data_IF_496788180713
#
_entry.id   IF_496788180713
#
_cell.length_a   1.000
_cell.length_b   1.000
_cell.length_c   1.000
_cell.angle_alpha   90.00
_cell.angle_beta   90.00
_cell.angle_gamma   90.00
#
_symmetry.space_group_name_H-M   'P 1'
#
loop_
_entity.id
_entity.type
_entity.pdbx_description
1 polymer ?
#
# COMPACT_ATOMS: atom_id res chain seq x y z
N UNK A 1 29.69 5.57 7.89
CA UNK A 1 27.89 5.44 8.52
C UNK A 1 27.22 5.85 7.92
N UNK A 2 26.55 7.42 7.16
CA UNK A 2 26.05 7.58 6.42
C UNK A 2 25.43 6.86 5.20
N UNK A 3 26.05 6.34 4.76
CA UNK A 3 25.73 5.42 3.63
C UNK A 3 25.11 3.98 3.56
N UNK A 4 25.46 3.35 5.20
CA UNK A 4 24.90 1.91 5.62
C UNK A 4 23.60 2.17 6.11
N UNK A 5 22.95 3.39 6.60
CA UNK A 5 21.76 3.65 6.65
C UNK A 5 20.68 4.45 5.97
N UNK A 6 21.11 4.49 4.81
CA UNK A 6 20.11 4.84 3.49
C UNK A 6 19.72 3.72 2.81
N UNK A 7 20.34 2.57 2.38
CA UNK A 7 19.85 1.23 2.05
C UNK A 7 18.41 0.85 2.34
N UNK A 8 18.37 0.96 3.66
CA UNK A 8 16.46 0.74 4.72
C UNK A 8 15.84 2.41 4.87
N UNK A 9 16.56 3.20 4.48
CA UNK A 9 15.94 4.81 4.57
C UNK A 9 15.14 4.76 3.04
N UNK A 10 15.20 3.79 1.71
CA UNK A 10 15.30 4.00 0.65
C UNK A 10 14.61 2.74 -0.48
N UNK A 11 14.42 1.95 0.82
CA UNK A 11 14.07 0.40 0.45
C UNK A 11 12.63 0.77 -0.19
N UNK A 12 12.05 0.74 -1.43
CA UNK A 12 11.06 0.71 -1.73
C UNK A 12 10.04 -0.65 -1.62
N UNK A 13 8.94 -0.69 -0.82
CA UNK A 13 8.30 -1.94 -1.06
C UNK A 13 8.42 -2.63 -1.98
N UNK A 14 8.59 -4.42 -1.68
CA UNK A 14 8.37 -5.21 -2.77
C UNK A 14 7.08 -5.61 -3.17
N UNK A 15 6.43 -4.84 -4.53
CA UNK A 15 5.07 -5.47 -4.82
C UNK A 15 4.89 -6.80 -5.50
N UNK A 16 4.05 -7.48 -4.88
CA UNK A 16 3.38 -8.42 -5.17
C UNK A 16 2.80 -8.91 -6.18
N UNK A 17 3.14 -9.63 -7.54
CA UNK A 17 2.56 -9.80 -8.54
C UNK A 17 0.97 -10.33 -8.56
N UNK A 18 0.91 -11.07 -7.58
CA UNK A 18 -1.09 -10.96 -7.79
C UNK A 18 -1.46 -9.84 -7.60
N UNK A 19 -0.94 -8.64 -6.37
CA UNK A 19 -1.46 -7.53 -5.82
C UNK A 19 -1.47 -6.70 -7.24
N UNK A 20 -0.07 -6.39 -7.89
CA UNK A 20 -0.75 -5.96 -9.44
C UNK A 20 -1.50 -6.65 -10.40
N UNK A 21 -1.70 -7.94 -10.26
CA UNK A 21 -2.98 -8.57 -11.44
C UNK A 21 -4.26 -7.85 -10.78
N UNK A 22 -4.26 -7.98 -9.24
CA UNK A 22 -5.96 -7.92 -8.72
C UNK A 22 -6.17 -6.46 -9.11
N UNK A 23 -4.93 -4.82 -8.98
CA UNK A 23 -5.39 -4.16 -8.95
C UNK A 23 -5.34 -3.48 -10.49
N UNK A 24 -4.86 -4.19 -10.97
CA UNK A 24 -4.45 -4.16 -12.53
C UNK A 24 -6.10 -4.13 -13.04
N UNK A 25 -6.81 -5.27 -12.71
CA UNK A 25 -8.19 -6.08 -12.96
C UNK A 25 -9.29 -5.12 -12.46
N UNK A 26 -9.14 -4.82 -11.25
CA UNK A 26 -10.44 -3.79 -10.83
C UNK A 26 -10.13 -2.51 -11.37
N UNK A 27 -9.18 -1.76 -11.97
CA UNK A 27 -8.87 -0.11 -12.16
C UNK A 27 -9.39 -0.22 -14.02
N UNK A 28 -9.54 -1.64 -14.67
CA UNK A 28 -10.24 -2.27 -15.62
C UNK A 28 -11.65 -1.96 -15.58
N UNK A 29 -12.23 -2.85 -14.60
CA UNK A 29 -13.54 -3.05 -14.62
C UNK A 29 -14.23 -3.02 -13.76
N UNK A 30 -13.81 -1.73 -12.84
CA UNK A 30 -15.45 -1.11 -11.82
C UNK A 30 -14.75 0.93 -11.73
N UNK A 31 -15.80 1.04 -11.89
CA UNK A 31 -15.56 2.56 -11.02
C UNK A 31 -14.59 3.26 -10.19
N UNK A 32 -15.08 2.22 -8.62
CA UNK A 32 -14.37 2.41 -7.55
C UNK A 32 -13.49 1.14 -7.02
N UNK A 33 -12.07 1.57 -6.74
CA UNK A 33 -11.35 0.59 -6.21
C UNK A 33 -11.14 0.93 -4.57
N UNK A 34 -11.11 0.26 -3.72
CA UNK A 34 -10.98 0.34 -2.51
C UNK A 34 -9.30 -0.78 -1.78
N UNK A 35 -8.88 0.11 -1.32
CA UNK A 35 -7.15 -0.61 -0.56
C UNK A 35 -7.38 -0.42 0.85
N UNK A 36 -8.14 -1.10 1.56
CA UNK A 36 -8.10 -1.19 3.00
C UNK A 36 -6.85 -0.92 3.71
N UNK A 37 -6.08 -0.11 3.49
CA UNK A 37 -4.60 -0.13 4.04
C UNK A 37 -4.19 0.92 4.62
N UNK A 38 -2.98 1.33 4.98
CA UNK A 38 -2.29 2.78 4.97
C UNK A 38 -1.39 2.55 4.68
N UNK A 39 -0.46 1.72 3.99
CA UNK A 39 1.11 1.86 3.34
C UNK A 39 0.69 2.50 2.40
N UNK A 40 0.35 3.77 1.88
CA UNK A 40 0.34 4.55 0.77
C UNK A 40 1.72 4.57 0.16
N UNK A 41 2.41 4.33 0.47
CA UNK A 41 4.20 4.17 -0.80
C UNK A 41 3.74 2.45 -1.67
N UNK A 42 3.22 1.86 -0.91
CA UNK A 42 3.30 0.65 -1.71
C UNK A 42 2.30 0.64 -2.32
N UNK A 43 0.92 0.80 -2.41
CA UNK A 43 0.25 1.95 -3.37
C UNK A 43 1.02 2.44 -4.94
N UNK A 44 1.81 3.34 -4.43
CA UNK A 44 2.33 4.76 -4.80
C UNK A 44 3.12 3.44 -6.00
N UNK A 45 3.91 2.65 -5.36
CA UNK A 45 5.14 1.74 -5.95
C UNK A 45 4.57 0.81 -7.21
N UNK A 46 3.53 0.22 -6.88
CA UNK A 46 2.66 -0.60 -7.78
C UNK A 46 1.96 -0.22 -8.80
N UNK A 47 1.74 1.57 -8.62
CA UNK A 47 1.36 2.20 -9.88
C UNK A 47 2.51 2.99 -10.65
N UNK A 48 3.43 3.43 -10.36
CA UNK A 48 4.82 3.43 -10.75
C UNK A 48 5.20 1.76 -11.67
N UNK A 49 4.78 0.88 -10.83
CA UNK A 49 5.52 -0.04 -11.50
C UNK A 49 4.58 -0.78 -13.12
N UNK A 50 2.94 -0.54 -12.95
CA UNK A 50 2.01 -0.61 -14.03
C UNK A 50 2.00 0.40 -14.74
N UNK A 51 2.86 1.65 -14.96
CA UNK A 51 3.41 2.48 -15.33
C UNK A 51 4.41 1.76 -16.22
N UNK A 52 5.37 1.64 -15.96
CA UNK A 52 6.66 0.96 -16.32
C UNK A 52 6.58 -0.64 -17.37
N UNK A 53 5.82 -1.47 -17.04
CA UNK A 53 5.65 -2.60 -17.32
C UNK A 53 3.93 -2.37 -18.26
N UNK A 54 3.43 -1.64 -18.82
CA UNK A 54 2.39 -1.11 -19.62
C UNK A 54 2.63 -1.20 -20.74
N UNK A 55 3.65 -0.96 -21.38
CA UNK A 55 4.35 -0.73 -22.44
C UNK A 55 4.82 -2.50 -23.02
N UNK A 56 4.80 -3.29 -22.00
CA UNK A 56 5.07 -4.74 -22.09
C UNK A 56 4.09 -5.43 -21.89
N UNK A 57 2.80 -5.03 -21.16
CA UNK A 57 1.90 -5.92 -21.38
C UNK A 57 0.74 -6.13 -22.01
N UNK A 58 -0.07 -7.00 -22.47
CA UNK A 58 -1.19 -7.57 -23.29
C UNK A 58 -2.27 -6.81 -22.81
N UNK A 59 -2.08 -6.44 -21.63
CA UNK A 59 -3.73 -6.47 -21.24
C UNK A 59 -4.29 -5.15 -20.83
N UNK A 60 -3.58 -4.39 -22.40
CA UNK A 60 -4.60 -3.51 -22.48
C UNK A 60 -4.65 -1.83 -21.84
N UNK A 61 -4.15 -2.08 -20.70
CA UNK A 61 -3.73 -0.53 -19.38
C UNK A 61 -2.78 -0.28 -19.96
N UNK A 62 -3.35 1.26 -20.37
CA UNK A 62 -1.65 2.01 -20.86
C UNK A 62 -1.98 3.40 -20.19
N UNK A 63 -1.28 3.88 -19.09
CA UNK A 63 -0.80 4.23 -17.91
C UNK A 63 0.54 5.12 -18.32
N UNK A 64 0.08 6.24 -18.01
CA UNK A 64 1.30 7.18 -18.17
C UNK A 64 1.42 8.12 -16.66
N UNK A 65 2.41 8.81 -16.34
CA UNK A 65 2.60 9.64 -14.92
C UNK A 65 1.65 10.70 -15.18
N UNK A 66 1.16 11.30 -16.62
CA UNK A 66 0.43 12.21 -16.78
C UNK A 66 -0.90 11.93 -16.32
N UNK A 67 -1.54 10.92 -16.65
CA UNK A 67 -2.88 10.04 -16.01
C UNK A 67 -3.25 9.37 -14.68
N UNK A 68 -2.36 9.85 -13.82
CA UNK A 68 -2.47 9.85 -12.28
C UNK A 68 -2.21 10.56 -11.75
N UNK A 69 -3.68 11.26 -10.75
CA UNK A 69 -4.34 12.21 -10.18
C UNK A 69 -3.95 12.35 -8.46
N UNK A 70 -3.65 12.69 -7.88
CA UNK A 70 -3.45 12.52 -6.26
C UNK A 70 -4.36 13.38 -5.82
N UNK A 71 -5.63 13.44 -4.77
CA UNK A 71 -6.03 13.84 -4.09
C UNK A 71 -5.83 14.11 -2.46
N UNK A 72 -5.23 15.07 -1.66
CA UNK A 72 -4.79 14.69 0.03
C UNK A 72 -5.90 15.97 0.07
N UNK A 73 -6.36 15.52 1.24
CA UNK A 73 -7.36 16.34 2.08
C UNK A 73 -7.02 17.76 2.25
N UNK A 74 -5.82 17.66 2.76
CA UNK A 74 -5.41 18.99 3.74
C UNK A 74 -4.82 20.08 2.57
N UNK A 75 -4.55 19.55 1.15
CA UNK A 75 -3.38 20.07 0.03
C UNK A 75 -4.53 20.12 -1.38
N UNK A 76 -5.38 19.30 -1.26
CA UNK A 76 -6.19 19.53 -2.74
C UNK A 76 -5.67 18.42 -3.69
N UNK A 77 -5.74 18.63 -4.81
CA UNK A 77 -5.24 17.88 -5.87
C UNK A 77 -3.62 18.03 -6.25
N UNK A 78 -3.16 17.05 -6.50
CA UNK A 78 -1.56 16.93 -6.56
C UNK A 78 -1.05 16.04 -7.94
N UNK A 79 -0.11 16.78 -8.53
CA UNK A 79 0.62 15.97 -9.63
C UNK A 79 1.34 14.70 -8.77
N UNK A 80 0.55 13.64 -9.38
CA UNK A 80 1.36 12.30 -8.60
C UNK A 80 3.08 12.22 -9.24
N UNK A 81 3.50 12.67 -10.09
CA UNK A 81 5.12 12.54 -10.11
C UNK A 81 5.95 13.33 -9.54
N UNK A 82 5.41 14.60 -9.73
CA UNK A 82 6.11 16.11 -9.06
C UNK A 82 5.62 16.29 -7.35
N UNK A 83 4.74 15.71 -7.11
CA UNK A 83 4.16 15.88 -6.03
C UNK A 83 3.77 17.04 -5.61
N UNK A 84 3.98 18.05 -6.73
CA UNK A 84 3.79 19.22 -6.29
C UNK A 84 2.16 19.41 -6.33
N UNK A 85 1.50 20.73 -5.83
CA UNK A 85 -0.23 21.11 -5.56
C UNK A 85 0.07 21.49 -6.72
N UNK A 86 -1.34 20.90 -7.43
CA UNK A 86 -1.81 21.87 -9.27
C UNK A 86 -2.95 22.58 -8.31
N UNK A 87 -3.96 22.18 -8.16
CA UNK A 87 -4.93 23.23 -7.63
C UNK A 87 -5.37 22.71 -6.26
N UNK A 88 -6.16 24.34 -5.19
CA UNK A 88 -6.84 24.10 -4.05
C UNK A 88 -8.36 23.77 -4.40
N UNK A 89 -8.93 22.63 -4.43
CA UNK A 89 -10.07 22.77 -4.73
C UNK A 89 -10.64 21.57 -3.25
N UNK A 90 -11.33 22.23 -2.78
CA UNK A 90 -12.05 21.80 -1.60
C UNK A 90 -13.27 20.06 -2.32
N UNK A 91 -13.35 18.90 -1.61
CA UNK A 91 -13.53 17.98 -2.46
C UNK A 91 -14.60 17.81 -3.13
N UNK A 92 -15.82 18.08 -3.01
CA UNK A 92 -16.98 18.33 -3.62
C UNK A 92 -16.87 19.23 -4.90
N UNK A 93 -16.37 20.07 -4.63
CA UNK A 93 -15.92 21.04 -5.95
C UNK A 93 -15.07 19.87 -6.80
N UNK A 94 -14.24 19.14 -6.42
CA UNK A 94 -13.19 18.35 -7.66
C UNK A 94 -14.00 17.20 -7.63
N UNK A 95 -15.07 16.77 -7.01
CA UNK A 95 -15.64 15.95 -7.45
C UNK A 95 -16.86 16.23 -8.70
N UNK A 96 -17.56 17.71 -8.54
CA UNK A 96 -18.00 18.14 -9.55
C UNK A 96 -17.45 18.10 -10.43
N UNK A 97 -16.03 18.96 -10.92
CA UNK A 97 -15.07 19.05 -11.63
C UNK A 97 -14.92 17.74 -12.79
N UNK A 98 -15.25 16.59 -11.91
CA UNK A 98 -14.67 14.78 -12.32
C UNK A 98 -15.70 14.60 -12.97
N UNK A 99 -17.22 15.12 -12.68
CA UNK A 99 -18.39 14.97 -13.79
C UNK A 99 -18.79 15.42 -14.32
N UNK A 100 -18.17 16.74 -14.64
CA UNK A 100 -18.55 17.69 -15.28
C UNK A 100 -17.57 17.76 -17.08
N UNK A 101 -16.45 17.26 -16.32
CA UNK A 101 -15.26 17.18 -17.78
C UNK A 101 -15.59 15.91 -18.09
N UNK A 102 -16.71 16.24 -19.21
CA UNK A 102 -17.01 15.25 -20.46
C UNK A 102 -16.27 15.10 -21.55
N UNK A 103 -15.38 16.31 -22.01
CA UNK A 103 -14.52 16.24 -22.82
C UNK A 103 -12.93 15.47 -23.12
N UNK A 104 -12.85 14.54 -22.15
CA UNK A 104 -11.23 14.21 -22.18
C UNK A 104 -11.34 12.74 -22.86
N UNK A 105 -11.57 13.26 -24.61
CA UNK A 105 -10.97 12.10 -25.26
C UNK A 105 -9.63 11.62 -25.19
N UNK A 106 -9.73 10.22 -24.75
CA UNK A 106 -8.05 10.12 -25.07
C UNK A 106 -7.59 9.09 -24.01
N UNK A 107 -7.57 9.88 -22.79
CA UNK A 107 -6.66 9.41 -21.84
C UNK A 107 -7.33 8.33 -20.13
N UNK A 108 -7.14 7.69 -20.18
CA UNK A 108 -7.33 6.91 -19.05
C UNK A 108 -6.98 7.40 -17.39
N UNK A 109 -7.94 8.41 -16.94
CA UNK A 109 -7.30 8.63 -15.44
C UNK A 109 -8.02 8.07 -14.57
N UNK A 110 -6.62 7.91 -13.57
CA UNK A 110 -6.56 7.33 -12.67
C UNK A 110 -6.54 8.66 -11.07
N UNK A 111 -7.47 8.53 -10.43
CA UNK A 111 -7.21 9.57 -9.41
C UNK A 111 -7.44 8.91 -7.64
N UNK A 112 -6.17 9.07 -7.36
CA UNK A 112 -5.53 8.56 -6.13
C UNK A 112 -6.21 9.09 -5.10
N UNK A 113 -7.14 8.98 -3.94
CA UNK A 113 -7.84 8.87 -2.39
C UNK A 113 -6.91 8.65 -1.26
N UNK A 114 -6.06 9.27 -0.83
CA UNK A 114 -5.17 8.94 -0.16
C UNK A 114 -5.87 9.23 1.62
N UNK A 115 -6.50 8.43 2.38
CA UNK A 115 -6.72 8.74 4.07
C UNK A 115 -8.04 9.77 3.73
N UNK A 116 -8.76 9.83 2.54
CA UNK A 116 -10.11 10.52 2.35
C UNK A 116 -11.28 10.11 2.90
N UNK A 117 -11.19 8.90 2.96
CA UNK A 117 -12.96 8.14 2.69
C UNK A 117 -13.88 8.63 4.16
N UNK A 118 -13.07 9.00 5.40
CA UNK A 118 -13.85 9.04 6.42
C UNK A 118 -14.28 10.84 6.27
N UNK A 119 -13.85 11.73 5.36
CA UNK A 119 -14.05 13.25 5.22
C UNK A 119 -15.24 12.80 4.29
N UNK A 120 -14.75 12.09 3.32
CA UNK A 120 -15.81 11.96 2.44
C UNK A 120 -17.37 11.38 2.50
N UNK A 121 -17.62 10.11 3.54
CA UNK A 121 -18.58 9.74 3.91
C UNK A 121 -19.31 10.26 5.09
N UNK A 122 -18.73 11.48 5.96
CA UNK A 122 -19.49 12.34 6.26
C UNK A 122 -20.32 13.46 5.86
N UNK A 123 -19.96 13.67 4.08
CA UNK A 123 -20.75 14.36 3.45
C UNK A 123 -21.33 13.70 2.70
N UNK A 124 -22.98 14.22 2.54
CA UNK A 124 -23.67 13.34 1.93
C UNK A 124 -23.43 13.76 0.31
N UNK A 125 -22.93 15.19 0.27
CA UNK A 125 -23.35 15.29 -1.38
C UNK A 125 -22.39 14.85 -2.16
N UNK A 126 -20.88 14.39 -1.62
CA UNK A 126 -20.09 13.70 -1.86
C UNK A 126 -20.45 12.13 -1.84
N UNK A 127 -21.22 11.69 -1.08
CA UNK A 127 -21.47 10.28 -1.20
C UNK A 127 -22.19 10.02 -2.78
N UNK A 128 -23.48 11.14 -3.02
CA UNK A 128 -24.32 11.69 -4.25
C UNK A 128 -23.67 11.47 -5.47
N UNK A 129 -22.63 12.28 -5.00
CA UNK A 129 -21.79 12.71 -6.55
C UNK A 129 -20.77 11.38 -6.95
N UNK A 130 -20.12 10.68 -5.72
CA UNK A 130 -19.86 9.37 -6.50
C UNK A 130 -20.90 8.16 -6.70
N UNK A 131 -22.12 8.01 -6.18
CA UNK A 131 -22.78 7.25 -7.18
C UNK A 131 -23.36 7.82 -8.10
N UNK A 132 -23.60 8.87 -8.48
CA UNK A 132 -23.44 9.21 -9.56
C UNK A 132 -22.42 9.15 -11.03
N UNK A 133 -20.93 9.10 -10.69
CA UNK A 133 -20.18 8.91 -10.88
C UNK A 133 -20.46 7.12 -11.52
N UNK A 134 -20.43 6.83 -10.58
CA UNK A 134 -20.80 5.00 -10.48
C UNK A 134 -21.26 4.79 -11.39
N UNK A 135 -22.89 5.19 -11.98
CA UNK A 135 -23.99 5.43 -12.35
C UNK A 135 -23.61 5.54 -13.94
N UNK A 136 -22.85 6.89 -14.02
CA UNK A 136 -22.73 7.29 -15.74
C UNK A 136 -21.19 6.43 -16.07
N UNK A 137 -20.55 6.05 -14.99
CA UNK A 137 -19.69 5.05 -15.97
C UNK A 137 -20.08 3.68 -16.18
N UNK A 138 -21.15 2.93 -15.02
CA UNK A 138 -22.08 1.72 -15.62
C UNK A 138 -22.43 1.88 -16.74
N UNK A 139 -23.20 3.17 -17.36
CA UNK A 139 -23.82 3.18 -18.68
C UNK A 139 -23.33 3.94 -19.76
N UNK A 140 -21.99 4.30 -19.46
CA UNK A 140 -20.74 3.83 -20.26
C UNK A 140 -20.99 5.51 -21.12
N UNK A 141 -21.98 6.70 -20.33
CA UNK A 141 -21.70 7.61 -20.27
C UNK A 141 -19.97 8.62 -20.33
N UNK A 142 -19.68 8.31 -18.92
CA UNK A 142 -18.30 8.62 -18.57
C UNK A 142 -17.57 7.38 -19.83
N UNK A 143 -16.86 7.68 -20.25
CA UNK A 143 -15.96 6.54 -21.15
C UNK A 143 -15.27 6.03 -20.00
N UNK A 144 -14.94 4.45 -20.10
CA UNK A 144 -14.41 3.53 -18.76
C UNK A 144 -12.78 4.12 -18.67
N UNK A 145 -12.23 5.16 -18.71
CA UNK A 145 -10.99 5.67 -18.95
C UNK A 145 -11.13 6.79 -17.27
N UNK A 146 -12.11 6.43 -16.39
CA UNK A 146 -11.83 7.29 -15.21
C UNK A 146 -11.71 6.13 -14.07
N UNK A 147 -10.79 5.94 -13.48
CA UNK A 147 -11.47 5.38 -11.92
C UNK A 147 -11.22 5.76 -11.09
N UNK A 148 -11.54 5.37 -9.93
CA UNK A 148 -11.07 6.08 -8.35
C UNK A 148 -10.46 5.28 -7.67
N UNK A 149 -9.64 5.22 -6.97
CA UNK A 149 -8.87 4.39 -6.17
C UNK A 149 -8.37 4.93 -4.87
N UNK A 150 -9.36 4.41 -3.54
CA UNK A 150 -8.89 4.80 -2.74
C UNK A 150 -8.16 3.83 -1.95
N UNK A 151 -7.35 4.56 -0.79
CA UNK A 151 -6.65 3.63 -0.18
C UNK A 151 -6.53 4.64 1.22
N UNK A 152 -7.51 3.74 2.36
CA UNK A 152 -7.89 3.92 4.00
C UNK A 152 -7.62 3.08 4.99
N UNK A 153 -7.59 3.02 5.73
CA UNK A 153 -7.55 2.17 7.01
C UNK A 153 -9.00 2.37 8.06
N UNK A 154 -9.63 2.14 6.92
CA UNK A 154 -11.42 1.62 7.37
C UNK A 154 -11.75 0.64 7.09
N UNK A 155 -12.85 -0.15 7.71
CA UNK A 155 -13.10 -1.55 7.10
C UNK A 155 -14.03 -1.18 6.11
N UNK A 156 -14.28 -2.29 5.24
CA UNK A 156 -15.70 -2.33 4.36
C UNK A 156 -17.15 -1.94 4.84
N UNK A 157 -17.22 -2.49 5.83
CA UNK A 157 -18.37 -2.60 6.50
C UNK A 157 -18.64 -0.86 6.71
N UNK A 158 -17.74 0.12 6.85
CA UNK A 158 -17.81 1.78 6.94
C UNK A 158 -18.16 2.39 5.61
N UNK A 159 -18.38 1.21 4.43
CA UNK A 159 -18.64 2.24 3.35
C UNK A 159 -19.68 2.17 3.08
N UNK A 160 -20.63 3.50 2.37
CA UNK A 160 -21.94 3.86 2.14
C UNK A 160 -22.80 2.29 1.43
N UNK A 161 -23.83 1.32 1.97
CA UNK A 161 -24.68 0.62 1.21
C UNK A 161 -24.54 0.56 -0.27
N UNK A 162 -24.90 2.23 -0.62
CA UNK A 162 -25.36 2.65 -1.89
C UNK A 162 -23.89 2.48 -2.78
N UNK A 163 -22.73 2.43 -2.17
CA UNK A 163 -21.23 2.30 -3.52
C UNK A 163 -20.90 0.91 -3.31
N UNK A 164 -21.07 0.34 -2.30
CA UNK A 164 -20.61 -1.22 -1.98
C UNK A 164 -20.71 -2.25 -3.51
N UNK A 165 -21.91 -1.95 -4.12
CA UNK A 165 -22.01 -2.80 -5.69
C UNK A 165 -21.12 -1.97 -6.63
N UNK A 166 -20.60 -0.85 -6.60
CA UNK A 166 -19.71 -0.48 -7.07
C UNK A 166 -18.44 -0.25 -7.26
N UNK A 167 -17.94 -0.68 -5.79
CA UNK A 167 -16.71 -0.94 -5.51
C UNK A 167 -15.99 -2.35 -5.74
N UNK A 168 -14.99 -2.38 -5.68
CA UNK A 168 -14.10 -3.43 -5.86
C UNK A 168 -12.69 -3.67 -5.00
N UNK A 169 -12.67 -4.47 -3.58
CA UNK A 169 -11.72 -4.43 -2.73
C UNK A 169 -10.71 -5.16 -3.26
N UNK A 170 -9.51 -4.50 -3.05
CA UNK A 170 -8.29 -5.11 -3.19
C UNK A 170 -7.66 -5.30 -2.00
N UNK A 171 -6.88 -5.86 -1.48
CA UNK A 171 -6.60 -5.96 -0.34
C UNK A 171 -4.10 -6.30 -1.01
N UNK A 172 -3.98 -5.68 0.25
CA UNK A 172 -2.24 -5.76 0.42
C UNK A 172 -2.18 -6.95 0.99
N UNK A 173 -1.65 -8.17 0.83
CA UNK A 173 -1.20 -9.18 0.87
C UNK A 173 0.16 -9.29 1.84
N UNK A 174 0.13 -10.05 2.98
CA UNK A 174 1.07 -10.21 3.83
C UNK A 174 2.00 -10.78 2.99
N UNK A 175 3.04 -10.40 3.24
CA UNK A 175 4.54 -10.88 2.52
C UNK A 175 4.70 -12.15 2.84
N UNK A 176 4.57 -13.13 1.53
CA UNK A 176 5.48 -14.13 1.60
C UNK A 176 6.90 -14.73 2.16
N UNK A 177 7.41 -15.78 2.44
CA UNK A 177 8.38 -15.80 3.05
C UNK A 177 9.73 -15.74 2.21
N UNK A 178 9.28 -15.61 0.74
CA UNK A 178 10.40 -15.28 -0.09
C UNK A 178 10.53 -13.68 -0.29
N UNK A 179 9.44 -12.95 -0.08
CA UNK A 179 9.79 -11.54 0.16
C UNK A 179 10.32 -11.14 1.67
N UNK A 180 9.90 -11.50 2.38
CA UNK A 180 10.41 -11.16 3.42
C UNK A 180 11.99 -11.27 3.31
N UNK A 181 12.40 -12.81 3.10
CA UNK A 181 14.19 -13.08 2.75
C UNK A 181 14.35 -11.95 1.82
N UNK A 182 13.87 -11.37 1.00
CA UNK A 182 14.20 -10.33 -0.06
C UNK A 182 14.53 -9.04 0.51
N UNK A 183 13.70 -8.72 1.60
CA UNK A 183 13.90 -7.59 2.40
C UNK A 183 15.03 -7.61 3.10
N UNK A 184 15.38 -8.56 3.31
CA UNK A 184 16.47 -9.05 4.14
C UNK A 184 17.39 -9.18 3.87
N UNK A 185 18.08 -9.66 2.36
CA UNK A 185 19.16 -9.59 1.53
C UNK A 185 19.91 -8.52 1.55
N UNK A 186 19.92 -7.48 1.33
CA UNK A 186 20.32 -5.91 1.71
C UNK A 186 21.16 -5.67 2.45
N UNK A 187 20.51 -6.24 3.89
CA UNK A 187 21.26 -6.10 4.82
C UNK A 187 22.25 -6.93 5.37
N UNK A 188 23.39 -6.47 5.98
CA UNK A 188 24.54 -6.63 6.50
C UNK A 188 24.84 -7.95 7.30
N UNK A 189 25.14 -9.04 7.73
CA UNK A 189 25.15 -9.77 8.88
C UNK A 189 26.18 -9.39 9.66
N UNK A 190 26.26 -9.38 11.20
CA UNK A 190 27.31 -9.64 11.77
C UNK A 190 28.37 -10.80 11.39
N UNK A 191 29.74 -10.56 11.58
CA UNK A 191 30.84 -11.88 11.51
C UNK A 191 30.85 -12.73 12.19
N UNK A 192 30.00 -13.00 13.77
CA UNK A 192 29.57 -13.81 14.15
C UNK A 192 29.01 -14.63 13.64
N UNK A 193 27.73 -14.32 12.76
CA UNK A 193 26.74 -15.19 11.85
C UNK A 193 28.02 -15.64 10.38
N UNK A 194 27.78 -14.93 9.91
CA UNK A 194 28.40 -14.99 8.71
C UNK A 194 29.98 -16.64 8.74
N UNK A 195 30.39 -16.45 9.60
CA UNK A 195 31.60 -17.49 9.89
C UNK A 195 30.89 -18.77 10.56
N UNK A 196 29.69 -19.21 10.45
CA UNK A 196 28.71 -20.14 11.05
C UNK A 196 28.03 -20.84 10.09
N UNK A 197 27.65 -21.97 10.13
CA UNK A 197 27.03 -22.57 9.42
C UNK A 197 25.66 -22.60 9.78
N UNK A 198 25.69 -21.74 10.80
CA UNK A 198 24.51 -20.92 11.48
C UNK A 198 23.46 -20.25 10.80
N UNK A 199 24.24 -19.79 9.23
CA UNK A 199 23.62 -18.38 8.52
C UNK A 199 21.99 -18.82 8.40
N UNK A 200 21.91 -19.82 7.68
CA UNK A 200 20.42 -20.60 7.06
C UNK A 200 19.76 -20.72 8.33
N UNK A 201 19.76 -21.29 9.50
CA UNK A 201 19.21 -21.21 10.41
C UNK A 201 18.39 -19.71 11.41
N UNK A 202 19.51 -18.68 11.19
CA UNK A 202 19.21 -17.81 11.54
C UNK A 202 18.47 -16.80 10.84
N UNK A 203 18.77 -16.85 9.63
CA UNK A 203 17.54 -16.31 8.38
C UNK A 203 16.15 -17.21 8.38
N UNK A 204 15.74 -17.79 8.55
CA UNK A 204 14.90 -18.94 9.15
C UNK A 204 14.14 -18.22 9.84
N UNK A 205 15.04 -18.36 11.31
CA UNK A 205 14.23 -17.88 12.58
C UNK A 205 14.03 -16.33 12.15
N UNK A 206 14.21 -15.86 11.75
CA UNK A 206 14.46 -13.87 11.44
C UNK A 206 12.93 -13.91 10.25
N UNK A 207 13.15 -14.90 9.18
CA UNK A 207 11.76 -14.83 8.36
C UNK A 207 10.55 -15.26 9.25
N UNK A 208 10.80 -16.29 10.26
CA UNK A 208 9.50 -16.74 10.79
C UNK A 208 9.23 -16.08 12.06
N UNK A 209 9.71 -15.05 12.44
CA UNK A 209 9.68 -14.06 13.23
C UNK A 209 8.54 -12.53 12.62
N UNK A 210 8.97 -12.55 11.68
CA UNK A 210 8.23 -11.69 10.79
C UNK A 210 7.35 -11.82 10.04
N UNK A 211 6.54 -13.50 9.53
CA UNK A 211 5.69 -13.46 9.33
C UNK A 211 4.79 -13.59 10.02
N UNK A 212 3.51 -12.64 9.38
CA UNK A 212 2.38 -12.62 10.02
C UNK A 212 2.37 -10.63 10.11
N UNK A 213 3.09 -10.37 9.76
CA UNK A 213 3.10 -8.16 9.59
C UNK A 213 3.39 -8.39 8.10
N UNK A 214 2.60 -6.97 8.21
CA UNK A 214 2.47 -6.67 7.00
C UNK A 214 4.43 -5.36 6.75
N UNK A 215 4.46 -5.62 5.47
CA UNK A 215 5.86 -5.08 4.59
C UNK A 215 6.09 -3.84 5.84
N UNK A 216 5.67 -3.03 6.04
CA UNK A 216 5.80 -2.11 6.31
C UNK A 216 5.87 -1.68 8.04
N UNK A 217 5.21 -2.99 8.43
CA UNK A 217 5.78 -3.43 9.99
C UNK A 217 7.04 -4.01 9.99
N UNK A 218 7.36 -4.74 9.16
CA UNK A 218 8.16 -5.64 9.09
C UNK A 218 9.75 -4.54 8.81
N UNK A 219 9.42 -3.41 8.36
CA UNK A 219 10.48 -2.34 7.38
C UNK A 219 10.78 -1.32 9.04
N UNK A 220 9.53 -1.23 9.50
CA UNK A 220 9.93 -0.25 10.84
C UNK A 220 10.78 -0.73 11.83
N UNK A 221 10.12 -1.90 11.98
CA UNK A 221 10.92 -2.72 13.02
C UNK A 221 12.48 -3.17 13.01
N UNK A 222 12.72 -3.76 11.40
CA UNK A 222 13.95 -3.77 11.22
C UNK A 222 14.55 -2.17 11.38
N UNK A 223 14.44 -1.29 10.72
CA UNK A 223 14.81 -0.04 11.18
C UNK A 223 15.46 0.53 12.71
N UNK A 224 14.14 0.05 13.71
CA UNK A 224 14.52 0.26 14.99
C UNK A 224 15.85 -0.86 15.32
N UNK A 225 15.73 -1.61 14.86
CA UNK A 225 16.65 -2.70 15.40
C UNK A 225 18.46 -2.27 14.73
N UNK A 226 18.27 -2.05 13.69
CA UNK A 226 19.37 -1.54 13.13
C UNK A 226 19.99 -0.62 13.88
N UNK A 227 19.04 0.43 13.95
CA UNK A 227 19.78 1.97 14.20
C UNK A 227 20.30 0.94 16.07
N UNK A 228 19.88 0.31 16.73
CA UNK A 228 20.16 0.18 18.33
C UNK A 228 21.57 -1.47 17.72
N UNK A 229 21.50 -2.21 16.88
CA UNK A 229 22.69 -3.13 16.55
C UNK A 229 23.66 -2.18 15.24
N UNK A 230 23.91 -1.33 15.22
CA UNK A 230 24.98 -0.23 14.55
C UNK A 230 24.95 -1.04 12.94
N UNK A 231 24.12 -1.31 12.87
CA UNK A 231 23.46 -1.05 11.16
C UNK A 231 23.73 -2.78 10.47
N UNK A 232 23.63 -3.77 11.89
CA UNK A 232 24.28 -4.95 11.28
C UNK A 232 22.80 -6.13 11.50
N UNK A 233 22.34 -7.12 11.24
CA UNK A 233 21.76 -8.20 11.96
C UNK A 233 22.76 -9.25 12.42
N UNK A 234 22.22 -9.48 13.78
CA UNK A 234 23.02 -10.38 14.41
C UNK A 234 21.87 -11.10 15.67
N UNK A 235 22.45 -12.30 16.71
CA UNK A 235 21.31 -12.72 17.46
C UNK A 235 20.96 -12.09 18.44
N UNK A 236 21.26 -10.95 18.56
CA UNK A 236 20.81 -9.50 19.35
C UNK A 236 19.74 -9.40 18.69
N UNK A 237 20.03 -8.79 17.51
CA UNK A 237 18.92 -8.05 16.54
C UNK A 237 17.74 -9.24 16.52
N UNK A 238 17.88 -10.45 16.48
CA UNK A 238 16.61 -11.70 16.41
C UNK A 238 15.70 -11.37 17.72
N UNK A 239 16.35 -11.25 19.08
CA UNK A 239 15.66 -11.00 20.31
C UNK A 239 15.17 -9.20 20.28
N UNK A 240 15.73 -8.40 19.58
CA UNK A 240 15.08 -7.12 19.29
C UNK A 240 13.90 -7.44 18.70
N UNK A 241 13.73 -8.27 17.52
CA UNK A 241 13.14 -8.00 16.35
C UNK A 241 11.58 -8.97 17.13
N UNK A 242 12.01 -9.84 17.63
CA UNK A 242 10.89 -10.82 18.45
C UNK A 242 10.02 -9.55 19.55
N UNK A 243 11.00 -8.81 20.36
CA UNK A 243 10.48 -8.02 21.16
C UNK A 243 9.52 -6.88 20.73
N UNK A 244 10.23 -6.58 19.68
CA UNK A 244 9.25 -5.26 18.71
C UNK A 244 7.90 -5.89 18.45
N UNK A 245 7.97 -7.00 17.77
CA UNK A 245 6.35 -7.83 17.52
C UNK A 245 5.35 -7.94 18.44
N UNK A 246 6.03 -8.67 19.56
CA UNK A 246 5.13 -8.52 20.52
C UNK A 246 4.63 -7.06 21.19
N UNK A 247 5.13 -6.19 21.30
CA UNK A 247 4.77 -4.66 21.39
C UNK A 247 4.02 -4.60 20.55
N UNK A 248 3.71 -4.78 19.33
CA UNK A 248 2.98 -4.34 18.24
C UNK A 248 1.77 -5.57 18.28
N UNK A 249 1.85 -6.57 18.57
CA UNK A 249 1.07 -7.31 18.54
C UNK A 249 0.07 -6.94 19.82
N UNK A 250 1.02 -6.67 21.18
CA UNK A 250 -0.12 -5.98 21.87
C UNK A 250 -0.84 -5.04 22.10
N UNK A 251 -0.42 -4.03 21.02
CA UNK A 251 -1.12 -2.50 20.77
C UNK A 251 -2.17 -2.65 20.14
N UNK A 252 -2.07 -3.63 19.27
CA UNK A 252 -3.36 -3.73 18.17
C UNK A 252 -4.23 -4.34 18.97
N UNK A 253 -4.63 -4.63 20.20
CA UNK A 253 -5.61 -5.46 20.99
C UNK A 253 -6.50 -6.60 20.59
N UNK A 254 -5.67 -7.00 19.39
CA UNK A 254 -6.36 -8.07 18.57
C UNK A 254 -6.00 -9.53 18.58
N UNK A 255 -5.31 -9.61 19.61
CA UNK A 255 -4.50 -11.61 19.67
C UNK A 255 -4.06 -11.49 21.29
N UNK A 256 -4.11 -12.50 21.99
CA UNK A 256 -3.50 -12.88 23.03
C UNK A 256 -2.64 -13.82 22.61
N UNK A 257 -1.16 -13.34 23.16
CA UNK A 257 -0.29 -13.99 22.70
C UNK A 257 -0.44 -15.18 23.82
N UNK A 258 -1.04 -16.61 23.51
CA UNK A 258 -0.49 -18.00 24.44
C UNK A 258 0.82 -18.09 24.44
N UNK A 259 1.92 -17.58 25.33
CA UNK A 259 3.28 -18.37 25.58
C UNK A 259 2.34 -19.52 26.17
N UNK A 260 2.75 -20.80 25.32
CA UNK A 260 2.70 -21.61 25.80
C UNK A 260 4.43 -21.99 26.29
N UNK A 261 4.91 -22.09 27.43
CA UNK A 261 6.04 -22.86 27.72
C UNK A 261 5.85 -24.57 27.72
N UNK A 262 6.66 -24.35 27.09
CA UNK A 262 6.87 -25.73 26.05
C UNK A 262 8.21 -26.18 26.93
N UNK A 263 8.40 -26.24 28.36
CA UNK A 263 9.38 -26.63 29.68
C UNK A 263 8.67 -27.77 30.48
N UNK A 264 7.96 -29.04 30.09
CA UNK A 264 7.38 -30.48 30.32
C UNK A 264 7.56 -31.20 29.34
N UNK A 265 8.52 -32.03 28.88
CA UNK A 265 8.44 -33.40 28.78
C UNK A 265 10.21 -33.87 28.55
#
# INVERSE_FOLDING_TARGET
RRQRQMCIRDSNPIIEPQFLMEITTAILSVPIVFVPHYHYSYLDNALVQLISTSQKTHCGLNISYDDLVEFDIARGSIDFNTKKKDECYKLPSFLTDLLDNENGLGNKKIYLFKGALKSLFSDEECILQLLQFATLYEKGVLERTKTLIFIDDIPISSFPSVLIPHTQVVNILLPSAEIIEELLLPIPLSKSILLTDEREAYLTSLIRTFQGLHQLQIINILRSVLVRTGGYLSKVALNMAEAEKKNLVKKTDTLEIIETDITSV
#
